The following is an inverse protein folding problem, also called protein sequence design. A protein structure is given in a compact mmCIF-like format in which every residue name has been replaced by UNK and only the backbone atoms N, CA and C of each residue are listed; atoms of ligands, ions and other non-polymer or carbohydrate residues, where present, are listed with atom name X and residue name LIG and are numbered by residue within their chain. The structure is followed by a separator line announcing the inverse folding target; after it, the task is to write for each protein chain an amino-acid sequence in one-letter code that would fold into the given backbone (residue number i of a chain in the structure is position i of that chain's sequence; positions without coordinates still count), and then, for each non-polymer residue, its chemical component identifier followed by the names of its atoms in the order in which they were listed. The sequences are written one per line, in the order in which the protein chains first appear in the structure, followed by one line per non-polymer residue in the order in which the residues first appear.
data_IF_637187346049
#
_entry.id   IF_637187346049
#
_cell.length_a   1.000
_cell.length_b   1.000
_cell.length_c   1.000
_cell.angle_alpha   90.00
_cell.angle_beta   90.00
_cell.angle_gamma   90.00
#
_symmetry.space_group_name_H-M   'P 1'
#
loop_
_entity.id
_entity.type
_entity.pdbx_description
1 polymer ?
#
# COMPACT_ATOMS: atom_id res chain seq x y z
N UNK A 1 -3.92 31.51 -18.19
CA UNK A 1 -2.98 31.31 -16.84
C UNK A 1 -3.69 28.96 -17.15
N UNK A 2 -2.23 28.25 -17.51
CA UNK A 2 -2.24 26.86 -17.85
C UNK A 2 -1.67 26.68 -16.96
N UNK A 3 -2.06 25.67 -15.69
CA UNK A 3 -1.15 25.01 -14.91
C UNK A 3 -0.13 23.84 -15.48
N UNK A 4 1.02 24.52 -14.70
CA UNK A 4 2.17 22.92 -15.54
C UNK A 4 1.86 21.81 -14.92
N UNK A 5 1.85 20.87 -15.20
CA UNK A 5 2.14 19.69 -15.16
C UNK A 5 3.74 19.32 -14.87
N UNK A 6 4.82 19.85 -15.07
CA UNK A 6 5.66 19.05 -16.09
C UNK A 6 6.79 18.71 -14.91
N UNK A 7 7.06 18.31 -13.81
CA UNK A 7 7.67 17.85 -12.20
C UNK A 7 7.36 16.30 -12.49
N UNK A 8 6.41 15.60 -13.00
CA UNK A 8 6.36 14.22 -12.37
C UNK A 8 7.24 13.19 -13.76
N UNK A 9 7.55 13.78 -15.16
CA UNK A 9 8.02 13.59 -15.99
C UNK A 9 9.54 13.11 -15.77
N UNK A 10 9.93 14.09 -15.31
CA UNK A 10 11.57 14.60 -15.32
C UNK A 10 11.96 13.65 -13.96
N UNK A 11 11.20 13.19 -12.89
CA UNK A 11 11.95 12.08 -11.91
C UNK A 11 11.72 11.10 -12.79
N UNK A 12 11.01 10.60 -13.33
CA UNK A 12 10.47 9.20 -14.01
C UNK A 12 12.17 9.12 -15.08
N UNK A 13 12.24 9.57 -15.49
CA UNK A 13 13.77 9.71 -16.98
C UNK A 13 14.64 9.59 -15.83
N UNK A 14 15.27 10.15 -14.77
CA UNK A 14 16.22 10.05 -13.94
C UNK A 14 16.60 9.14 -13.74
N UNK A 15 15.25 8.11 -13.20
CA UNK A 15 15.29 6.85 -12.46
C UNK A 15 16.20 5.45 -13.42
N UNK A 16 16.22 5.97 -14.98
CA UNK A 16 16.36 4.52 -16.00
C UNK A 16 17.92 5.08 -16.53
N UNK A 17 18.28 6.56 -16.08
CA UNK A 17 20.05 6.60 -16.63
C UNK A 17 20.92 6.44 -15.67
N UNK A 18 20.86 5.77 -14.44
CA UNK A 18 22.04 5.50 -13.45
C UNK A 18 22.84 4.38 -13.09
N UNK A 19 22.17 3.32 -14.06
CA UNK A 19 22.95 2.02 -13.70
C UNK A 19 23.65 0.91 -14.78
N UNK A 20 24.71 1.57 -15.49
CA UNK A 20 25.88 0.92 -15.55
C UNK A 20 27.11 1.23 -16.25
N UNK A 21 28.32 0.50 -15.36
CA UNK A 21 29.46 0.65 -15.66
C UNK A 21 30.70 0.97 -14.27
N UNK A 22 31.41 -0.27 -14.04
CA UNK A 22 32.66 -0.90 -13.51
C UNK A 22 32.78 -1.92 -13.50
N UNK A 23 33.87 -3.07 -13.89
CA UNK A 23 34.89 -2.59 -14.35
C UNK A 23 35.60 -3.67 -13.90
N UNK A 24 36.66 -4.52 -14.72
CA UNK A 24 37.48 -5.41 -13.91
C UNK A 24 37.94 -6.59 -14.12
N UNK A 25 39.00 -7.34 -14.39
CA UNK A 25 38.89 -9.14 -15.04
C UNK A 25 39.08 -10.33 -14.18
N UNK A 26 39.32 -11.63 -14.64
CA UNK A 26 39.37 -12.90 -14.15
C UNK A 26 40.24 -13.44 -13.65
N UNK A 27 40.19 -13.91 -12.41
CA UNK A 27 41.35 -14.48 -11.35
C UNK A 27 41.16 -16.09 -11.35
N UNK A 28 41.44 -17.00 -11.60
CA UNK A 28 40.77 -18.19 -11.71
C UNK A 28 41.92 -19.25 -10.40
N UNK A 29 40.77 -20.07 -9.69
CA UNK A 29 41.18 -21.02 -8.83
C UNK A 29 40.11 -22.37 -9.22
N UNK A 30 40.41 -23.11 -9.20
CA UNK A 30 39.38 -24.16 -9.21
C UNK A 30 40.24 -25.21 -7.98
N UNK A 31 39.78 -26.60 -7.50
CA UNK A 31 38.91 -26.98 -7.07
C UNK A 31 38.63 -28.03 -5.76
N UNK A 32 37.66 -27.93 -4.76
CA UNK A 32 38.50 -28.07 -3.55
C UNK A 32 36.96 -28.95 -2.93
N UNK A 33 37.03 -30.44 -2.74
CA UNK A 33 35.77 -30.94 -2.07
C UNK A 33 36.33 -30.76 -0.66
N UNK A 34 34.63 -30.93 -0.11
CA UNK A 34 34.69 -30.89 0.89
C UNK A 34 33.05 -30.50 1.62
N UNK A 35 32.34 -31.20 2.36
CA UNK A 35 31.36 -31.45 3.06
C UNK A 35 29.72 -31.86 2.64
N UNK A 36 29.47 -33.01 2.67
CA UNK A 36 27.63 -33.99 2.41
C UNK A 36 27.07 -33.38 3.70
N UNK A 37 26.23 -33.25 3.81
CA UNK A 37 24.82 -33.21 5.47
C UNK A 37 24.63 -31.74 6.12
N UNK A 38 23.40 -30.84 5.59
CA UNK A 38 23.19 -30.46 6.28
C UNK A 38 21.91 -31.04 6.66
N UNK A 39 21.20 -31.74 7.43
CA UNK A 39 20.55 -32.65 8.04
C UNK A 39 19.04 -31.50 8.21
N UNK A 40 18.17 -30.71 7.57
CA UNK A 40 16.97 -29.83 7.87
C UNK A 40 15.88 -30.36 8.75
N UNK A 41 16.88 -30.13 10.02
CA UNK A 41 15.95 -30.22 11.34
C UNK A 41 14.62 -29.50 11.08
N UNK A 42 13.69 -30.07 11.61
CA UNK A 42 12.12 -29.54 11.19
C UNK A 42 12.28 -28.12 12.41
N UNK A 43 11.99 -27.33 11.26
CA UNK A 43 11.64 -25.98 12.09
C UNK A 43 10.53 -26.29 12.97
N UNK A 44 10.60 -25.85 14.48
CA UNK A 44 9.63 -25.96 15.19
C UNK A 44 8.62 -24.90 15.26
N UNK A 45 7.88 -24.63 14.82
CA UNK A 45 6.37 -23.45 14.33
C UNK A 45 5.78 -22.92 16.00
N UNK A 46 6.37 -23.30 17.11
CA UNK A 46 6.45 -22.62 18.31
C UNK A 46 7.31 -21.76 18.62
N UNK A 47 7.87 -21.19 18.12
CA UNK A 47 8.66 -19.84 18.51
C UNK A 47 8.89 -18.72 17.80
N UNK A 48 7.35 -18.35 17.36
CA UNK A 48 6.92 -17.00 17.64
C UNK A 48 6.81 -16.40 18.54
N UNK A 49 8.04 -16.16 18.81
CA UNK A 49 8.07 -14.84 20.05
C UNK A 49 7.73 -13.70 19.81
N UNK A 50 7.25 -13.26 21.08
CA UNK A 50 6.29 -11.86 20.67
C UNK A 50 6.73 -10.73 19.92
N UNK A 51 5.63 -10.30 18.98
CA UNK A 51 6.21 -9.69 17.62
C UNK A 51 6.92 -8.18 18.20
N UNK A 52 8.18 -8.14 17.32
CA UNK A 52 9.30 -7.00 18.06
C UNK A 52 8.75 -5.63 18.02
N UNK A 53 9.03 -5.12 18.78
CA UNK A 53 8.89 -3.38 19.12
C UNK A 53 8.25 -3.03 18.51
N UNK A 54 9.11 -2.83 17.38
CA UNK A 54 8.65 -2.12 15.62
C UNK A 54 7.61 -2.53 15.30
N UNK A 55 7.65 -3.74 14.79
CA UNK A 55 6.15 -4.54 14.73
C UNK A 55 4.60 -4.23 15.41
N UNK A 56 4.68 -4.00 17.04
CA UNK A 56 3.80 -3.59 17.73
C UNK A 56 3.43 -2.35 17.55
N UNK A 57 4.52 -1.68 17.53
CA UNK A 57 4.26 -0.21 17.10
C UNK A 57 3.42 0.17 15.74
N UNK A 58 4.01 -0.69 14.96
CA UNK A 58 3.45 -0.57 13.57
C UNK A 58 2.00 -1.13 13.64
N UNK A 59 1.39 -2.30 14.17
CA UNK A 59 0.36 -2.84 14.88
C UNK A 59 -0.41 -1.93 15.13
N UNK A 60 -0.01 -1.47 16.53
CA UNK A 60 -0.81 0.16 17.14
C UNK A 60 -1.59 1.23 15.63
N UNK A 61 -0.52 1.87 15.14
CA UNK A 61 -0.23 2.40 14.24
C UNK A 61 -1.35 2.54 13.21
N UNK A 62 -1.51 0.89 12.74
CA UNK A 62 -2.64 0.47 11.52
C UNK A 62 -3.85 0.00 12.64
N UNK A 63 -3.95 0.03 13.98
CA UNK A 63 -4.91 0.04 14.76
C UNK A 63 -5.56 1.21 14.68
N UNK A 64 -5.01 2.55 15.19
CA UNK A 64 -5.74 3.89 15.33
C UNK A 64 -5.46 4.98 14.11
N UNK A 65 -5.72 4.44 12.82
CA UNK A 65 -5.68 4.84 11.77
C UNK A 65 -6.97 5.90 12.02
N UNK A 66 -7.12 7.46 11.50
CA UNK A 66 -8.29 8.22 11.99
C UNK A 66 -9.32 8.10 10.87
N UNK A 67 -10.50 8.11 11.31
CA UNK A 67 -11.59 7.69 9.95
C UNK A 67 -11.68 8.76 8.51
N UNK A 68 -11.28 8.18 7.27
CA UNK A 68 -11.51 8.68 6.24
C UNK A 68 -12.83 9.58 6.11
N UNK A 69 -12.53 10.78 6.17
CA UNK A 69 -13.60 12.03 5.31
C UNK A 69 -13.43 12.67 4.23
N UNK A 70 -14.56 12.70 3.70
CA UNK A 70 -14.50 13.00 2.31
C UNK A 70 -15.20 14.32 2.62
N UNK A 71 -15.28 15.48 1.75
CA UNK A 71 -15.92 16.55 1.44
C UNK A 71 -16.82 16.23 -0.14
N UNK A 72 -17.64 16.64 0.22
CA UNK A 72 -18.24 16.10 -0.91
C UNK A 72 -18.71 17.53 -1.65
N UNK A 73 -18.66 18.09 -2.40
CA UNK A 73 -18.28 19.44 -3.60
C UNK A 73 -19.38 19.76 -4.18
N UNK A 74 -20.44 20.23 -4.69
CA UNK A 74 -20.99 21.46 -5.33
C UNK A 74 -20.44 21.47 -7.06
N UNK A 75 -21.21 21.00 -8.32
CA UNK A 75 -20.33 21.73 -9.13
C UNK A 75 -20.06 23.23 -9.21
N UNK A 76 -21.07 24.12 -8.66
CA UNK A 76 -20.45 25.75 -8.28
C UNK A 76 -19.55 25.98 -7.23
N UNK A 77 -18.80 24.52 -6.50
CA UNK A 77 -18.08 24.41 -5.63
C UNK A 77 -18.24 25.06 -4.41
N UNK A 78 -19.37 24.78 -3.89
CA UNK A 78 -19.64 24.46 -2.48
C UNK A 78 -19.81 23.69 -1.45
N UNK A 79 -19.16 23.33 -0.51
CA UNK A 79 -19.48 22.11 0.28
C UNK A 79 -20.78 22.06 0.70
N UNK A 80 -21.50 20.48 0.07
CA UNK A 80 -22.76 20.02 0.03
C UNK A 80 -22.58 19.08 1.12
N UNK A 81 -21.64 18.45 1.73
CA UNK A 81 -21.74 17.33 3.24
C UNK A 81 -20.05 16.97 3.41
N UNK A 82 -19.74 16.33 4.57
CA UNK A 82 -18.72 16.04 4.56
C UNK A 82 -18.99 14.63 5.79
N UNK A 83 -18.95 13.71 4.52
CA UNK A 83 -18.72 11.85 4.94
C UNK A 83 -17.71 11.48 5.76
N UNK A 84 -18.14 10.96 6.69
CA UNK A 84 -17.09 9.75 7.35
C UNK A 84 -17.30 8.20 7.09
N UNK A 85 -16.46 8.18 6.18
CA UNK A 85 -16.48 6.60 6.32
C UNK A 85 -15.65 5.84 6.89
N UNK A 86 -16.75 4.37 7.76
CA UNK A 86 -16.36 3.29 8.71
C UNK A 86 -15.51 2.57 7.82
N UNK A 87 -14.44 2.25 8.88
CA UNK A 87 -13.07 1.53 9.17
C UNK A 87 -13.26 0.54 7.50
N UNK A 88 -12.54 -0.11 6.96
CA UNK A 88 -12.85 -0.72 6.00
C UNK A 88 -13.70 -0.13 4.76
N UNK A 89 -14.20 0.43 4.64
CA UNK A 89 -15.24 0.94 3.61
C UNK A 89 -13.90 1.83 2.51
N UNK A 90 -14.38 1.38 1.58
CA UNK A 90 -13.50 2.88 0.49
C UNK A 90 -14.42 3.39 -0.37
N UNK A 91 -14.56 4.38 -0.87
CA UNK A 91 -15.59 5.46 -1.62
C UNK A 91 -15.26 5.27 -3.11
N UNK A 92 -16.52 4.96 -3.94
CA UNK A 92 -16.12 4.44 -5.38
C UNK A 92 -16.35 5.31 -6.19
N UNK A 93 -18.03 6.35 -6.13
CA UNK A 93 -18.19 7.16 -6.25
C UNK A 93 -19.24 7.53 -5.89
N UNK A 94 -20.01 8.74 -6.56
CA UNK A 94 -21.23 9.35 -6.08
C UNK A 94 -22.64 8.88 -7.55
N UNK A 95 -23.83 8.22 -7.04
CA UNK A 95 -24.59 8.78 -8.05
C UNK A 95 -25.92 9.86 -7.96
N UNK A 96 -26.97 9.50 -8.73
CA UNK A 96 -28.03 10.43 -8.73
C UNK A 96 -28.46 10.91 -6.97
N UNK A 97 -29.52 11.46 -7.00
CA UNK A 97 -30.24 11.71 -5.73
C UNK A 97 -29.56 11.64 -4.39
N UNK A 98 -28.00 12.08 -4.58
CA UNK A 98 -27.38 11.72 -2.97
C UNK A 98 -26.91 10.27 -3.07
N UNK A 99 -26.98 9.00 -4.40
CA UNK A 99 -26.02 8.26 -3.37
C UNK A 99 -25.14 8.14 -3.76
N UNK A 100 -24.02 7.03 -2.95
CA UNK A 100 -22.78 6.99 -2.61
C UNK A 100 -22.72 5.74 -2.88
N UNK A 101 -21.75 5.07 -3.50
CA UNK A 101 -21.21 3.89 -3.63
C UNK A 101 -19.48 3.56 -3.05
N UNK A 102 -19.45 2.41 -2.29
CA UNK A 102 -18.62 2.51 -0.54
C UNK A 102 -18.40 0.68 -1.24
N UNK A 103 -16.80 0.34 -1.48
CA UNK A 103 -16.72 -1.02 -1.21
C UNK A 103 -16.58 -0.81 0.03
N UNK A 104 -16.97 -2.35 0.48
CA UNK A 104 -16.81 -3.23 1.67
C UNK A 104 -15.90 -4.43 1.42
N UNK A 105 -14.68 -4.48 2.45
CA UNK A 105 -14.03 -6.18 2.29
C UNK A 105 -14.89 -7.01 3.73
N UNK A 106 -15.05 -7.87 3.29
CA UNK A 106 -15.58 -9.10 4.51
C UNK A 106 -14.46 -10.28 4.82
N UNK A 107 -13.13 -10.24 4.72
CA UNK A 107 -12.30 -11.49 4.41
C UNK A 107 -11.29 -11.24 3.14
N UNK A 108 -12.09 -12.23 2.40
CA UNK A 108 -11.20 -12.08 1.02
C UNK A 108 -12.89 -11.79 -0.14
N UNK A 109 -13.18 -11.46 0.65
CA UNK A 109 -14.44 -11.00 -0.41
C UNK A 109 -14.85 -9.37 -0.53
N UNK A 110 -15.02 -8.61 -2.06
CA UNK A 110 -15.21 -7.81 -1.88
C UNK A 110 -16.83 -7.09 -2.27
N UNK A 111 -17.48 -6.57 -1.57
CA UNK A 111 -19.45 -5.74 -1.56
C UNK A 111 -19.42 -4.71 -2.01
N UNK A 112 -20.08 -4.47 -3.39
CA UNK A 112 -20.23 -2.81 -3.34
C UNK A 112 -21.86 -2.28 -2.55
N UNK A 113 -21.77 -1.86 -1.43
CA UNK A 113 -23.04 -1.14 -0.70
C UNK A 113 -23.20 0.13 -1.26
N UNK A 114 -24.75 0.45 -1.70
CA UNK A 114 -25.25 1.87 -1.68
C UNK A 114 -25.69 2.23 -0.37
N UNK A 115 -25.48 3.57 -0.26
CA UNK A 115 -25.24 4.11 0.92
C UNK A 115 -26.02 5.66 0.65
N UNK A 116 -27.32 6.61 1.27
CA UNK A 116 -28.06 7.29 1.01
C UNK A 116 -27.50 8.50 1.88
N UNK A 117 -27.34 9.80 1.15
CA UNK A 117 -26.71 10.68 2.06
C UNK A 117 -27.94 11.40 2.12
N UNK A 118 -28.41 12.06 3.86
CA UNK A 118 -29.25 12.66 3.79
C UNK A 118 -29.33 14.11 3.50
#
# INVERSE_FOLDING_TARGET
MVPTTSNLSAQLAQSFMGGRGMGGPPMGGAPGSGAPGAATAPRDSTRQGPPPAAMMAMMGAMANQPPIVYDVISPEGKLVERVKLPAGRQLVGFGPDGLMYVTAREGRQMFLETVRLK
#
